data_IF_838393397245
#
_entry.id   IF_838393397245
#
_cell.length_a   1.000
_cell.length_b   1.000
_cell.length_c   1.000
_cell.angle_alpha   90.00
_cell.angle_beta   90.00
_cell.angle_gamma   90.00
#
_symmetry.space_group_name_H-M   'P 1'
#
loop_
_entity.id
_entity.type
_entity.pdbx_description
1 polymer ?
#
# COMPACT_ATOMS: atom_id res chain seq x y z
N UNK A 1 3.56 -14.36 27.12
CA UNK A 1 4.27 -13.22 26.38
C UNK A 1 4.63 -13.43 24.99
N UNK A 2 5.42 -14.33 24.81
CA UNK A 2 6.05 -15.04 23.09
C UNK A 2 4.72 -14.98 22.20
N UNK A 3 3.43 -15.30 22.21
CA UNK A 3 2.31 -14.98 21.45
C UNK A 3 2.33 -13.56 20.66
N UNK A 4 2.17 -12.86 21.99
CA UNK A 4 2.11 -11.33 21.39
C UNK A 4 3.10 -10.46 20.73
N UNK A 5 4.37 -11.10 20.98
CA UNK A 5 5.59 -10.34 20.25
C UNK A 5 5.67 -11.32 18.59
N UNK A 6 5.34 -12.62 18.61
CA UNK A 6 5.33 -13.04 17.26
C UNK A 6 4.08 -12.61 16.57
N UNK A 7 3.12 -12.20 17.37
CA UNK A 7 1.95 -11.41 16.29
C UNK A 7 1.71 -10.29 15.39
N UNK A 8 2.91 -9.31 16.92
CA UNK A 8 3.32 -7.94 16.44
C UNK A 8 4.36 -8.12 15.42
N UNK A 9 5.46 -8.94 15.80
CA UNK A 9 6.59 -9.18 14.21
C UNK A 9 6.45 -9.27 13.10
N UNK A 10 5.10 -10.45 13.11
CA UNK A 10 4.17 -11.10 11.61
C UNK A 10 3.27 -10.35 11.02
N UNK A 11 2.96 -9.01 12.33
CA UNK A 11 2.30 -8.19 11.41
C UNK A 11 3.14 -6.87 10.85
N UNK A 12 3.79 -6.67 11.58
CA UNK A 12 5.59 -5.72 11.08
C UNK A 12 5.96 -6.31 10.17
N UNK A 13 6.56 -7.83 9.69
CA UNK A 13 7.05 -8.04 8.64
C UNK A 13 5.86 -8.23 7.20
N UNK A 14 5.01 -8.68 7.63
CA UNK A 14 3.71 -9.12 6.75
C UNK A 14 2.52 -7.96 6.31
N UNK A 15 2.31 -7.21 7.22
CA UNK A 15 1.74 -6.13 6.96
C UNK A 15 1.91 -4.85 6.09
N UNK A 16 3.36 -4.50 5.88
CA UNK A 16 4.07 -3.90 4.64
C UNK A 16 3.72 -4.62 3.69
N UNK A 17 3.53 -6.11 2.87
CA UNK A 17 3.87 -6.16 1.45
C UNK A 17 3.02 -5.88 1.16
N UNK A 18 1.33 -5.75 1.37
CA UNK A 18 0.23 -4.97 0.49
C UNK A 18 0.30 -3.55 0.58
N UNK A 19 1.12 -2.81 1.22
CA UNK A 19 1.24 -1.35 0.89
C UNK A 19 1.32 -0.32 -0.33
N UNK A 20 0.73 0.10 -0.86
CA UNK A 20 0.22 0.69 -2.01
C UNK A 20 1.56 1.28 -2.68
N UNK A 21 2.10 2.21 -1.51
CA UNK A 21 3.01 3.81 -1.87
C UNK A 21 4.42 2.95 -2.28
N UNK A 22 4.63 1.28 -1.63
CA UNK A 22 5.66 0.36 -2.12
C UNK A 22 5.89 0.04 -3.46
N UNK A 23 4.51 -0.29 -3.96
CA UNK A 23 4.09 -1.21 -5.30
C UNK A 23 4.34 0.20 -6.09
N UNK A 24 4.06 1.66 -5.83
CA UNK A 24 3.69 2.58 -6.81
C UNK A 24 5.40 3.26 -7.11
N UNK A 25 6.32 2.67 -6.70
CA UNK A 25 7.98 3.32 -6.16
C UNK A 25 8.11 2.06 -7.25
N UNK A 26 8.05 1.05 -7.04
CA UNK A 26 8.93 0.19 -7.75
C UNK A 26 8.03 -0.18 -9.02
N UNK A 27 6.51 0.05 -9.51
CA UNK A 27 5.91 0.11 -10.78
C UNK A 27 6.71 1.41 -11.86
N UNK A 28 7.09 2.77 -11.05
CA UNK A 28 7.66 3.86 -11.45
C UNK A 28 9.30 3.77 -12.16
N UNK A 29 9.89 2.44 -11.75
CA UNK A 29 10.76 1.65 -12.40
C UNK A 29 10.82 1.72 -13.21
N UNK A 30 12.20 1.50 -14.69
CA UNK A 30 11.96 1.46 -15.74
C UNK A 30 12.77 -0.42 -15.91
N UNK A 31 13.05 -1.13 -15.36
CA UNK A 31 13.66 -2.11 -15.24
C UNK A 31 13.35 -2.98 -14.14
N UNK A 32 12.88 -4.56 -14.51
CA UNK A 32 13.32 -5.32 -13.09
C UNK A 32 14.27 -5.42 -11.77
N UNK A 33 15.37 -5.43 -13.02
CA UNK A 33 16.37 -5.10 -11.93
C UNK A 33 16.67 -3.83 -11.16
N UNK A 34 16.63 -2.56 -11.55
CA UNK A 34 16.12 -1.61 -10.87
C UNK A 34 15.60 -1.69 -9.79
N UNK A 35 14.02 -2.17 -9.75
CA UNK A 35 13.36 -2.24 -8.79
C UNK A 35 14.00 -3.39 -7.60
N UNK A 36 14.17 -4.30 -8.05
CA UNK A 36 15.02 -5.39 -6.81
C UNK A 36 16.31 -4.68 -6.18
N UNK A 37 17.04 -3.49 -6.30
CA UNK A 37 18.10 -3.44 -6.22
C UNK A 37 17.41 -2.15 -5.24
N UNK A 38 16.41 -1.42 -5.81
CA UNK A 38 15.85 -0.70 -5.27
C UNK A 38 15.32 -1.16 -3.53
N UNK A 39 14.55 -1.99 -3.95
CA UNK A 39 13.90 -2.92 -2.90
C UNK A 39 14.53 -3.34 -1.26
N UNK A 40 16.55 -4.16 -2.19
CA UNK A 40 16.99 -4.17 -1.07
C UNK A 40 17.91 -3.17 -0.29
N UNK A 41 18.49 -2.60 -1.20
CA UNK A 41 19.21 -0.96 -1.03
C UNK A 41 18.18 -0.29 0.34
N UNK A 42 16.97 0.02 -0.62
CA UNK A 42 15.57 0.58 1.24
C UNK A 42 15.45 -0.62 2.39
N UNK A 43 15.59 -1.82 1.86
CA UNK A 43 16.00 -3.12 2.99
C UNK A 43 16.88 -2.22 3.91
N UNK A 44 17.84 -2.65 3.62
CA UNK A 44 19.40 -2.24 4.33
C UNK A 44 19.35 -0.76 4.85
N UNK A 45 19.05 0.43 3.63
CA UNK A 45 19.21 1.36 4.83
C UNK A 45 18.10 1.66 5.36
N UNK A 46 16.94 0.93 5.58
CA UNK A 46 16.12 0.92 6.66
C UNK A 46 16.63 0.89 8.26
N UNK A 47 18.05 -0.59 8.07
CA UNK A 47 18.38 -1.10 8.90
C UNK A 47 19.27 0.15 9.82
N UNK A 48 19.65 0.49 8.75
CA UNK A 48 21.05 1.56 8.90
C UNK A 48 20.01 2.87 9.89
N UNK A 49 19.03 3.39 9.41
CA UNK A 49 18.44 4.48 9.68
C UNK A 49 17.42 4.25 10.90
N UNK A 50 17.78 3.08 11.35
CA UNK A 50 16.98 2.96 12.59
C UNK A 50 18.20 3.03 13.93
N UNK A 51 19.25 3.10 13.18
CA UNK A 51 20.37 3.09 14.51
C UNK A 51 20.43 4.56 15.31
N UNK A 52 20.54 6.08 14.51
CA UNK A 52 20.06 7.53 15.17
C UNK A 52 18.41 7.22 16.06
N UNK A 53 18.21 6.90 15.67
CA UNK A 53 16.57 6.56 16.37
C UNK A 53 16.74 6.18 17.64
N UNK A 54 17.51 5.17 17.59
CA UNK A 54 17.64 3.95 19.08
C UNK A 54 18.03 4.74 19.42
N UNK A 55 19.39 5.58 19.03
CA UNK A 55 20.66 6.36 20.29
C UNK A 55 19.83 7.50 20.73
N UNK A 56 18.95 8.39 20.00
CA UNK A 56 18.52 9.66 20.95
C UNK A 56 17.36 8.85 21.73
N UNK A 57 16.78 7.64 21.28
CA UNK A 57 16.05 7.51 23.05
C UNK A 57 16.80 6.66 23.94
N UNK A 58 18.17 6.17 23.55
CA UNK A 58 19.00 5.41 24.81
C UNK A 58 19.71 6.94 25.39
N UNK A 59 19.98 8.25 24.84
CA UNK A 59 19.90 9.43 25.61
C UNK A 59 19.13 9.90 26.27
N UNK A 60 17.95 9.72 26.01
CA UNK A 60 16.66 10.07 26.34
C UNK A 60 16.51 9.67 27.70
N UNK A 61 16.84 8.20 27.78
CA UNK A 61 16.51 7.58 28.85
C UNK A 61 17.70 7.62 30.09
N UNK A 62 18.89 8.09 29.82
CA UNK A 62 20.07 8.03 30.08
C UNK A 62 19.97 9.60 30.73
N UNK A 63 19.51 10.61 30.69
CA UNK A 63 19.60 11.57 31.08
C UNK A 63 18.87 12.00 32.28
N UNK A 64 19.05 12.88 33.35
CA UNK A 64 18.89 12.87 34.31
C UNK A 64 17.72 14.52 33.85
N UNK A 65 16.87 14.32 33.43
CA UNK A 65 15.71 15.39 32.64
C UNK A 65 15.51 16.70 34.03
N UNK A 66 15.66 16.08 35.49
CA UNK A 66 15.32 17.47 36.23
C UNK A 66 16.29 18.14 36.72
N UNK A 67 17.56 18.30 35.79
CA UNK A 67 18.69 19.15 35.89
C UNK A 67 19.28 19.31 34.49
N UNK A 68 18.05 19.61 33.42
CA UNK A 68 17.98 20.14 32.13
C UNK A 68 17.51 21.35 32.29
N UNK A 69 17.25 22.26 31.13
CA UNK A 69 16.58 23.20 31.00
C UNK A 69 14.97 22.80 30.96
N UNK A 70 14.71 21.54 31.07
CA UNK A 70 13.50 21.45 30.97
C UNK A 70 13.04 21.44 32.14
N UNK A 71 13.74 21.15 32.97
CA UNK A 71 13.28 20.71 34.69
C UNK A 71 11.78 19.87 35.30
N UNK A 72 12.00 19.09 34.58
CA UNK A 72 11.12 18.01 34.91
C UNK A 72 11.05 16.48 34.52
N UNK A 73 10.98 15.58 35.15
CA UNK A 73 11.13 14.34 34.49
C UNK A 73 10.20 13.78 33.21
N UNK A 74 10.49 13.08 32.39
CA UNK A 74 9.61 12.34 31.45
C UNK A 74 8.48 11.63 32.02
N UNK A 75 7.24 12.45 31.59
CA UNK A 75 5.94 11.42 32.02
C UNK A 75 5.87 10.45 30.61
N UNK A 76 4.47 9.83 31.06
CA UNK A 76 4.10 8.68 29.96
C UNK A 76 3.86 9.15 28.56
N UNK A 77 3.06 10.56 29.03
CA UNK A 77 2.58 11.06 27.77
C UNK A 77 3.67 11.93 26.82
N UNK A 78 4.40 12.32 27.69
CA UNK A 78 5.61 13.52 26.96
C UNK A 78 7.25 11.91 26.23
N UNK A 79 6.69 10.60 26.52
CA UNK A 79 7.35 9.74 26.07
C UNK A 79 6.88 9.86 24.56
N UNK A 80 6.04 10.58 23.90
CA UNK A 80 5.85 10.57 22.30
C UNK A 80 6.48 11.94 21.46
N UNK A 81 6.91 12.62 22.76
CA UNK A 81 7.64 13.91 22.49
C UNK A 81 9.25 13.98 22.81
N UNK A 82 9.58 13.16 22.69
CA UNK A 82 10.84 12.59 23.51
C UNK A 82 12.18 12.88 22.29
N UNK A 83 12.05 12.65 21.06
CA UNK A 83 12.85 12.92 19.56
C UNK A 83 13.17 14.58 19.94
N UNK A 84 11.45 15.62 19.97
CA UNK A 84 12.01 16.65 20.29
C UNK A 84 12.71 17.53 21.52
N UNK A 85 12.14 16.73 22.08
CA UNK A 85 12.78 17.22 23.65
C UNK A 85 14.18 17.39 23.60
N UNK A 86 14.73 15.44 23.49
CA UNK A 86 16.07 15.66 23.28
C UNK A 86 16.72 16.28 22.48
N UNK A 87 16.26 17.05 20.97
CA UNK A 87 16.88 17.77 19.66
C UNK A 87 16.61 19.56 20.72
N UNK A 88 15.64 19.67 21.53
CA UNK A 88 15.64 21.03 22.03
C UNK A 88 16.37 21.62 23.34
N UNK A 89 16.41 20.56 23.85
CA UNK A 89 16.64 20.75 25.19
C UNK A 89 18.88 20.17 25.70
N UNK A 90 18.57 19.56 24.44
CA UNK A 90 20.33 18.42 24.79
C UNK A 90 20.94 18.77 23.57
N UNK A 91 20.77 19.84 22.61
CA UNK A 91 21.64 19.88 21.24
C UNK A 91 21.74 21.69 21.32
N UNK A 92 22.87 21.99 20.67
CA UNK A 92 22.40 23.80 20.52
C UNK A 92 21.69 24.19 19.55
N UNK A 93 20.95 25.47 19.72
CA UNK A 93 20.43 25.44 18.83
C UNK A 93 20.18 25.64 17.38
N UNK A 94 21.10 25.89 16.90
CA UNK A 94 21.38 25.26 15.25
C UNK A 94 21.18 23.96 14.49
N UNK A 95 21.71 23.06 16.30
CA UNK A 95 21.22 21.47 15.85
C UNK A 95 20.20 21.60 15.99
N UNK A 96 19.18 21.72 16.73
CA UNK A 96 17.74 21.87 17.35
C UNK A 96 17.10 22.06 15.99
N UNK A 97 17.17 23.59 15.00
CA UNK A 97 16.38 24.33 14.15
C UNK A 97 16.47 22.80 13.09
N UNK A 98 17.76 22.68 12.65
CA UNK A 98 18.30 21.78 11.49
C UNK A 98 17.34 20.47 11.52
N UNK A 99 17.63 19.78 13.11
CA UNK A 99 17.22 18.39 13.39
C UNK A 99 15.75 18.42 13.26
N UNK A 100 14.86 19.36 13.90
CA UNK A 100 14.03 19.19 13.84
C UNK A 100 12.70 19.77 12.07
N UNK A 101 13.91 20.48 11.69
CA UNK A 101 13.75 20.77 10.13
C UNK A 101 13.54 19.60 9.07
N UNK A 102 15.07 18.55 9.84
CA UNK A 102 14.46 17.51 8.77
C UNK A 102 13.54 16.60 9.52
N UNK A 103 13.37 16.49 10.53
CA UNK A 103 12.66 15.75 10.75
C UNK A 103 11.14 15.95 10.79
N UNK A 104 10.85 17.22 10.58
CA UNK A 104 9.48 17.91 9.51
C UNK A 104 9.82 16.85 8.37
N UNK A 105 10.45 17.49 7.50
CA UNK A 105 10.40 16.93 6.28
C UNK A 105 10.77 15.43 6.07
N UNK A 106 11.12 14.80 6.60
CA UNK A 106 11.24 13.38 6.68
C UNK A 106 9.38 13.13 6.75
N UNK A 107 8.98 13.59 7.63
CA UNK A 107 7.30 13.07 8.15
C UNK A 107 6.48 13.96 6.93
N UNK A 108 6.88 14.70 6.75
CA UNK A 108 6.06 15.01 5.06
C UNK A 108 6.36 15.12 3.76
N UNK A 109 7.81 14.30 3.86
CA UNK A 109 7.68 13.57 2.38
C UNK A 109 6.96 11.87 2.51
N UNK A 110 7.06 11.79 3.83
CA UNK A 110 6.18 9.55 3.98
C UNK A 110 4.58 9.91 4.36
N UNK A 111 4.25 11.74 4.14
CA UNK A 111 2.52 11.78 4.54
C UNK A 111 2.06 11.95 3.19
N UNK A 112 3.26 12.77 2.67
CA UNK A 112 2.79 13.37 0.76
C UNK A 112 2.42 11.40 0.22
N UNK A 113 3.54 10.66 0.49
CA UNK A 113 3.57 9.80 -0.18
C UNK A 113 2.14 8.98 -0.02
N UNK A 114 1.96 8.46 1.21
CA UNK A 114 0.46 8.08 1.68
C UNK A 114 -0.78 8.70 1.15
N UNK A 115 -1.07 9.96 0.82
CA UNK A 115 -2.08 10.55 0.97
C UNK A 115 -1.84 10.41 -1.16
N UNK A 116 -0.82 10.69 -1.64
CA UNK A 116 -0.65 10.38 -3.09
C UNK A 116 -1.32 9.02 -3.68
N UNK A 117 -1.13 8.18 -2.36
CA UNK A 117 -1.05 6.58 -2.67
C UNK A 117 -2.51 6.33 -2.50
N UNK A 118 -3.22 6.84 -1.51
CA UNK A 118 -4.46 6.62 -1.61
C UNK A 118 -4.94 7.55 -2.38
N UNK A 119 -5.15 8.40 -2.63
CA UNK A 119 -5.63 9.72 -3.51
C UNK A 119 -5.76 9.22 -4.88
N UNK A 120 -4.61 8.09 -5.59
CA UNK A 120 -4.40 7.12 -6.57
C UNK A 120 -4.91 6.31 -6.93
N UNK A 121 -5.21 5.45 -6.01
CA UNK A 121 -6.27 4.41 -5.63
C UNK A 121 -7.68 4.94 -6.08
N UNK A 122 -8.11 6.33 -5.57
CA UNK A 122 -9.50 6.74 -5.79
C UNK A 122 -9.87 6.93 -6.46
N UNK A 123 -8.76 7.42 -7.42
CA UNK A 123 -8.71 8.09 -8.98
C UNK A 123 -8.84 6.68 -9.65
N UNK A 124 -8.45 6.00 -9.57
CA UNK A 124 -8.06 4.77 -10.90
C UNK A 124 -8.82 3.41 -10.44
N UNK A 125 -8.95 3.08 -9.41
CA UNK A 125 -9.76 1.42 -8.99
C UNK A 125 -11.43 2.44 -8.67
N UNK A 126 -11.39 3.63 -7.97
CA UNK A 126 -12.99 3.90 -7.63
C UNK A 126 -14.06 4.49 -8.82
N UNK A 127 -13.11 6.05 -9.14
CA UNK A 127 -13.82 6.66 -9.88
C UNK A 127 -13.64 6.20 -11.52
N UNK A 128 -12.13 6.05 -12.21
CA UNK A 128 -12.58 5.38 -13.65
C UNK A 128 -13.36 3.88 -13.47
N UNK A 129 -12.98 2.76 -12.52
CA UNK A 129 -13.71 1.55 -12.66
C UNK A 129 -15.02 1.50 -12.58
N UNK A 130 -15.70 2.21 -11.66
CA UNK A 130 -17.25 2.39 -10.99
C UNK A 130 -17.69 3.37 -11.20
N UNK A 131 -17.43 4.57 -11.65
CA UNK A 131 -18.54 5.93 -11.83
C UNK A 131 -18.11 6.10 -13.08
N UNK A 132 -16.82 6.20 -13.67
CA UNK A 132 -16.70 6.30 -15.11
C UNK A 132 -15.53 6.08 -16.27
N UNK A 133 -16.04 4.78 -16.56
CA UNK A 133 -15.18 3.62 -17.29
C UNK A 133 -14.52 4.71 -18.80
N UNK A 134 -14.63 5.14 -19.08
CA UNK A 134 -14.43 6.29 -19.88
C UNK A 134 -13.70 7.50 -19.88
N UNK A 135 -13.23 7.78 -18.55
CA UNK A 135 -12.71 8.80 -17.98
C UNK A 135 -11.49 9.22 -18.80
N UNK A 136 -11.29 10.41 -19.55
CA UNK A 136 -10.15 10.88 -19.69
C UNK A 136 -8.61 10.93 -18.54
N UNK A 137 -7.55 10.37 -19.14
CA UNK A 137 -6.45 10.82 -18.17
C UNK A 137 -6.16 12.19 -17.36
N UNK A 138 -6.69 13.50 -18.51
CA UNK A 138 -6.64 14.47 -17.66
C UNK A 138 -7.79 14.77 -16.50
N UNK A 139 -9.12 13.98 -16.47
CA UNK A 139 -10.25 13.67 -15.84
C UNK A 139 -9.46 13.05 -14.54
N UNK A 140 -8.86 12.14 -14.92
CA UNK A 140 -8.67 11.56 -13.78
C UNK A 140 -7.55 11.71 -12.71
N UNK A 141 -6.62 13.06 -13.65
CA UNK A 141 -5.74 13.96 -12.90
C UNK A 141 -6.15 14.83 -11.82
N UNK A 142 -7.27 15.25 -12.73
CA UNK A 142 -8.09 16.23 -11.49
C UNK A 142 -8.34 15.90 -10.52
N UNK A 143 -9.77 14.91 -10.42
CA UNK A 143 -10.34 14.21 -10.11
C UNK A 143 -8.95 13.31 -8.65
N UNK A 144 -8.14 13.23 -9.04
CA UNK A 144 -7.24 12.81 -7.76
C UNK A 144 -6.12 13.75 -7.12
N UNK A 145 -6.46 14.87 -7.54
CA UNK A 145 -6.02 16.22 -7.02
C UNK A 145 -7.06 16.68 -6.17
N UNK A 146 -8.31 16.76 -6.35
CA UNK A 146 -9.22 16.97 -5.77
C UNK A 146 -9.09 15.83 -4.12
N UNK A 147 -8.89 14.28 -4.88
CA UNK A 147 -8.96 13.32 -3.32
C UNK A 147 -8.02 13.67 -2.64
N UNK A 148 -6.74 14.05 -3.13
CA UNK A 148 -5.48 14.66 -2.12
C UNK A 148 -6.20 16.09 -1.36
N UNK A 149 -6.85 16.98 -1.38
CA UNK A 149 -7.78 17.65 -0.74
C UNK A 149 -8.76 16.83 0.20
N UNK A 150 -9.33 16.06 -0.33
CA UNK A 150 -10.09 15.55 0.81
C UNK A 150 -9.77 14.44 1.69
N UNK A 151 -8.78 13.67 1.13
CA UNK A 151 -7.99 12.69 2.04
C UNK A 151 -7.26 13.54 3.26
N UNK A 152 -6.07 14.50 2.70
CA UNK A 152 -5.55 15.44 3.26
C UNK A 152 -6.57 15.63 4.41
N UNK A 153 -7.48 16.53 4.62
CA UNK A 153 -8.25 17.61 5.18
C UNK A 153 -9.08 16.54 5.97
N UNK A 154 -9.72 15.28 5.47
CA UNK A 154 -10.28 14.09 6.49
C UNK A 154 -9.06 13.18 7.33
N UNK A 155 -7.41 13.12 6.96
CA UNK A 155 -6.32 12.72 7.70
C UNK A 155 -5.64 14.17 8.79
N UNK A 156 -6.33 15.38 8.40
CA UNK A 156 -6.22 16.34 9.33
C UNK A 156 -6.92 16.18 10.68
N UNK A 157 -7.90 16.24 10.35
CA UNK A 157 -9.34 16.41 11.25
C UNK A 157 -9.03 15.03 12.15
N UNK A 158 -8.55 13.76 11.58
CA UNK A 158 -8.30 12.77 12.53
C UNK A 158 -7.09 13.11 13.55
N UNK A 159 -5.99 13.30 13.01
CA UNK A 159 -5.27 13.99 13.71
C UNK A 159 -5.01 15.14 14.80
N UNK A 160 -6.18 15.86 14.93
CA UNK A 160 -6.71 16.87 15.64
C UNK A 160 -7.04 15.90 16.90
N UNK A 161 -8.19 15.07 16.62
CA UNK A 161 -8.47 14.68 17.76
C UNK A 161 -8.31 13.06 18.39
N UNK A 162 -7.12 12.89 17.52
CA UNK A 162 -6.61 11.37 18.22
C UNK A 162 -5.82 11.72 19.29
N UNK A 163 -6.22 10.56 20.46
CA UNK A 163 -5.37 10.54 21.13
C UNK A 163 -3.90 10.04 21.57
N UNK A 164 -4.22 8.69 20.55
CA UNK A 164 -3.03 7.83 20.28
C UNK A 164 -2.57 6.92 18.99
N UNK A 165 -1.37 7.81 18.57
CA UNK A 165 -1.17 7.68 17.30
C UNK A 165 -0.67 6.25 16.75
N UNK A 166 -0.42 5.45 17.83
CA UNK A 166 0.27 4.41 17.84
C UNK A 166 -0.52 3.31 18.03
N UNK A 167 -1.97 3.12 18.72
CA UNK A 167 -2.94 2.38 18.38
C UNK A 167 -3.42 2.43 17.35
N UNK A 168 -3.78 3.65 16.64
CA UNK A 168 -4.28 3.98 14.90
C UNK A 168 -3.27 3.11 14.23
N UNK A 169 -2.04 3.51 14.34
CA UNK A 169 -1.30 2.80 13.71
C UNK A 169 -1.29 0.76 13.16
N UNK A 170 -1.28 0.79 14.88
CA UNK A 170 -1.65 -1.10 14.99
C UNK A 170 -2.43 -1.51 14.51
N UNK A 171 -4.14 -0.78 14.71
CA UNK A 171 -5.04 -0.80 14.47
C UNK A 171 -4.93 -0.64 12.13
N UNK A 172 -4.57 0.30 12.07
CA UNK A 172 -4.50 -0.36 10.83
C UNK A 172 -4.08 -1.01 10.13
N UNK A 173 -2.48 -1.01 10.34
CA UNK A 173 -1.50 -2.36 10.01
C UNK A 173 -2.41 -3.51 10.43
N UNK A 174 -3.06 -3.96 11.57
CA UNK A 174 -3.83 -5.10 11.65
C UNK A 174 -4.45 -5.32 10.33
N UNK A 175 -5.49 -4.41 9.92
CA UNK A 175 -6.81 -4.66 8.82
C UNK A 175 -6.18 -5.32 7.63
N UNK A 176 -5.23 -4.21 7.54
CA UNK A 176 -3.51 -4.75 6.12
C UNK A 176 -3.33 -5.99 6.33
N UNK A 177 -2.88 -6.53 7.32
CA UNK A 177 -2.18 -7.86 7.70
C UNK A 177 -3.23 -8.82 7.59
N UNK A 178 -4.34 -8.93 8.05
CA UNK A 178 -5.41 -9.95 7.92
C UNK A 178 -6.44 -9.65 7.21
N UNK A 179 -6.49 -8.56 5.98
CA UNK A 179 -7.73 -8.50 4.88
C UNK A 179 -7.14 -8.34 3.74
N UNK A 180 -5.76 -7.73 3.58
CA UNK A 180 -4.91 -7.67 2.46
C UNK A 180 -4.19 -8.69 1.84
N UNK A 181 -3.00 -9.16 2.69
CA UNK A 181 -2.08 -10.04 2.72
C UNK A 181 -2.23 -11.43 2.63
N UNK A 182 -3.35 -12.02 2.56
CA UNK A 182 -3.66 -13.39 2.24
C UNK A 182 -4.09 -13.02 1.26
N UNK A 183 -5.29 -11.90 0.67
CA UNK A 183 -5.68 -12.28 -0.37
C UNK A 183 -4.27 -11.74 -1.60
N UNK A 184 -3.60 -10.80 -1.58
CA UNK A 184 -2.48 -10.43 -2.31
C UNK A 184 -1.46 -11.76 -2.40
N UNK A 185 -1.01 -12.37 -1.36
CA UNK A 185 -0.28 -13.69 -1.76
C UNK A 185 -1.38 -14.59 -2.48
N UNK A 186 -2.16 -14.85 -2.13
CA UNK A 186 -2.71 -16.04 -3.24
C UNK A 186 -3.31 -15.76 -4.46
N UNK A 187 -3.79 -14.25 -4.98
CA UNK A 187 -3.61 -14.24 -6.16
C UNK A 187 -2.37 -14.05 -6.98
N UNK A 188 -0.90 -13.44 -6.18
CA UNK A 188 0.02 -13.58 -7.08
C UNK A 188 0.83 -14.78 -7.34
N UNK A 189 0.99 -15.66 -5.81
CA UNK A 189 1.43 -16.93 -6.35
C UNK A 189 0.74 -17.78 -6.67
N UNK A 190 -0.97 -18.23 -6.65
CA UNK A 190 -1.27 -19.11 -6.60
C UNK A 190 -2.98 -18.47 -7.45
N UNK A 191 -2.81 -17.95 -8.56
CA UNK A 191 -3.59 -17.06 -9.36
C UNK A 191 -4.86 -18.24 -9.96
N UNK A 192 -4.10 -19.58 -10.14
CA UNK A 192 -5.20 -20.74 -10.36
C UNK A 192 -6.00 -21.05 -9.46
N UNK A 193 -5.82 -21.04 -8.03
CA UNK A 193 -6.61 -21.56 -6.86
C UNK A 193 -7.91 -20.52 -6.50
N UNK A 194 -7.67 -19.34 -6.50
CA UNK A 194 -8.34 -18.02 -6.42
C UNK A 194 -9.33 -17.41 -6.95
N UNK A 195 -10.55 -17.43 -6.81
CA UNK A 195 -11.31 -16.40 -7.47
C UNK A 195 -11.95 -15.34 -6.83
N UNK A 196 -12.57 -14.03 -7.33
CA UNK A 196 -13.58 -13.01 -7.10
C UNK A 196 -14.40 -13.10 -5.73
N UNK A 197 -15.43 -14.38 -5.60
CA UNK A 197 -16.08 -14.88 -4.78
C UNK A 197 -15.03 -14.37 -3.46
N UNK A 198 -14.18 -16.01 -3.62
CA UNK A 198 -13.90 -16.18 -2.45
C UNK A 198 -12.95 -15.74 -1.84
N UNK A 199 -12.24 -14.21 -2.56
CA UNK A 199 -11.42 -13.01 -2.09
C UNK A 199 -12.79 -12.52 -1.39
N UNK A 200 -13.88 -12.01 -1.94
CA UNK A 200 -15.05 -11.24 -1.31
C UNK A 200 -15.47 -12.08 0.13
N UNK A 201 -15.52 -12.84 0.30
CA UNK A 201 -15.99 -13.65 1.43
C UNK A 201 -14.98 -13.62 2.39
N UNK A 202 -13.80 -13.83 1.97
CA UNK A 202 -12.68 -13.95 2.77
C UNK A 202 -12.42 -12.31 3.44
N UNK A 203 -12.30 -11.60 2.49
CA UNK A 203 -12.34 -10.24 3.14
C UNK A 203 -13.62 -9.97 4.33
N UNK A 204 -14.69 -10.59 4.14
CA UNK A 204 -15.90 -10.11 4.62
C UNK A 204 -15.46 -11.06 6.24
N UNK A 205 -15.05 -11.96 6.34
CA UNK A 205 -15.04 -12.78 7.61
C UNK A 205 -13.43 -12.18 8.12
N UNK A 206 -12.76 -12.14 7.28
CA UNK A 206 -11.46 -11.12 8.10
C UNK A 206 -12.14 -9.71 8.87
N UNK A 207 -12.91 -9.04 8.02
CA UNK A 207 -13.24 -8.09 8.80
C UNK A 207 -14.29 -8.46 10.33
N UNK A 208 -14.86 -9.25 9.94
CA UNK A 208 -15.84 -9.64 11.24
C UNK A 208 -14.95 -10.17 12.35
N UNK A 209 -14.12 -10.98 11.62
CA UNK A 209 -12.97 -11.30 12.87
C UNK A 209 -12.55 -10.46 13.89
N UNK A 210 -11.81 -9.90 12.88
CA UNK A 210 -10.93 -8.39 13.48
C UNK A 210 -12.03 -7.56 14.20
N UNK A 211 -13.13 -7.19 14.24
CA UNK A 211 -13.93 -6.05 14.82
C UNK A 211 -14.46 -6.75 15.68
N UNK A 212 -14.93 -8.31 15.92
CA UNK A 212 -15.06 -8.94 17.11
C UNK A 212 -13.91 -8.91 18.05
N UNK A 213 -12.63 -9.22 17.81
CA UNK A 213 -11.65 -9.06 18.10
C UNK A 213 -11.09 -7.80 19.18
N UNK A 214 -11.54 -6.71 18.11
CA UNK A 214 -11.02 -5.33 19.04
C UNK A 214 -11.90 -4.95 20.07
N UNK A 215 -13.52 -5.03 19.83
CA UNK A 215 -14.60 -4.69 20.30
C UNK A 215 -14.76 -5.06 21.53
N UNK A 216 -14.28 -5.29 22.52
CA UNK A 216 -13.89 -5.97 23.85
C UNK A 216 -15.33 -6.53 24.57
N UNK A 217 -16.02 -7.15 23.35
CA UNK A 217 -16.96 -8.40 23.65
C UNK A 217 -16.20 -9.44 23.89
N UNK A 218 -16.70 -9.65 25.67
CA UNK A 218 -15.92 -10.80 26.34
C UNK A 218 -15.63 -11.79 25.45
N UNK A 219 -14.41 -12.39 25.52
CA UNK A 219 -13.94 -13.79 24.30
C UNK A 219 -14.95 -13.99 23.69
N UNK A 220 -16.09 -14.52 23.09
CA UNK A 220 -16.83 -15.76 23.08
C UNK A 220 -16.14 -16.79 22.71
N UNK A 221 -15.13 -17.14 22.27
CA UNK A 221 -14.19 -17.82 22.25
C UNK A 221 -12.85 -17.95 23.01
N UNK A 222 -12.96 -18.59 24.33
CA UNK A 222 -11.51 -18.46 25.19
C UNK A 222 -10.12 -19.36 24.58
N UNK A 223 -9.79 -18.87 23.30
CA UNK A 223 -8.30 -19.50 22.90
C UNK A 223 -7.38 -19.97 24.51
N UNK A 224 -6.94 -21.57 24.16
CA UNK A 224 -6.12 -21.54 25.09
C UNK A 224 -4.86 -20.01 25.72
N UNK A 225 -4.74 -20.09 26.34
CA UNK A 225 -4.01 -19.11 26.99
C UNK A 225 -4.58 -17.72 27.32
N UNK A 226 -5.98 -17.87 27.91
CA UNK A 226 -6.42 -16.31 28.84
C UNK A 226 -6.55 -16.45 30.08
N UNK A 227 -5.17 -15.49 30.53
CA UNK A 227 -5.06 -15.40 31.83
C UNK A 227 -5.37 -13.71 32.00
N UNK A 228 -6.22 -13.36 33.15
CA UNK A 228 -6.11 -12.26 33.39
C UNK A 228 -6.53 -11.02 32.50
N UNK A 229 -8.01 -11.35 31.72
CA UNK A 229 -8.42 -10.81 30.54
C UNK A 229 -7.39 -10.46 29.38
N UNK A 230 -6.39 -10.62 29.30
CA UNK A 230 -5.57 -10.78 28.18
C UNK A 230 -5.15 -11.63 27.30
N UNK A 231 -5.68 -11.98 26.35
CA UNK A 231 -5.59 -13.25 25.37
C UNK A 231 -3.86 -13.10 24.54
N UNK A 232 -3.10 -14.20 25.69
CA UNK A 232 -1.36 -13.82 25.48
C UNK A 232 -1.58 -14.99 23.38
N UNK A 233 -2.69 -15.58 23.18
CA UNK A 233 -2.82 -16.42 22.13
C UNK A 233 -2.55 -15.48 21.05
N UNK A 234 -1.45 -15.56 19.83
CA UNK A 234 -1.22 -14.76 18.44
C UNK A 234 -2.66 -15.00 18.16
N UNK A 235 -4.09 -13.76 18.39
CA UNK A 235 -4.97 -13.81 17.48
C UNK A 235 -4.89 -13.19 15.97
N UNK A 236 -4.04 -12.38 16.14
CA UNK A 236 -4.39 -11.21 14.67
C UNK A 236 -3.67 -12.79 13.49
N UNK A 237 -2.51 -13.54 14.13
CA UNK A 237 -2.03 -14.31 12.81
C UNK A 237 -2.99 -15.56 12.94
N UNK A 238 -3.92 -16.41 13.93
CA UNK A 238 -4.87 -16.81 13.77
C UNK A 238 -5.79 -16.30 12.67
N UNK A 239 -6.51 -15.46 13.24
CA UNK A 239 -7.38 -14.25 12.14
C UNK A 239 -6.89 -14.51 10.29
N UNK A 240 -5.41 -14.09 10.42
CA UNK A 240 -5.08 -13.95 9.42
C UNK A 240 -4.93 -15.10 8.26
N UNK A 241 -4.99 -16.32 8.93
CA UNK A 241 -4.44 -17.81 8.60
C UNK A 241 -6.00 -18.54 8.39
N UNK A 242 -7.42 -18.01 9.02
CA UNK A 242 -8.51 -17.71 8.79
C UNK A 242 -9.01 -17.37 7.61
N UNK A 243 -8.71 -16.36 7.60
CA UNK A 243 -8.41 -15.36 6.38
C UNK A 243 -8.63 -16.50 4.96
N UNK A 244 -7.18 -16.78 5.07
CA UNK A 244 -5.97 -17.67 4.02
C UNK A 244 -7.12 -19.01 3.64
N UNK A 245 -7.52 -19.55 4.77
CA UNK A 245 -8.11 -21.10 4.54
C UNK A 245 -9.17 -20.43 3.87
N UNK A 246 -10.24 -19.68 4.48
CA UNK A 246 -11.35 -18.93 4.12
C UNK A 246 -11.32 -18.71 2.55
N UNK A 247 -10.20 -18.30 2.14
CA UNK A 247 -10.17 -17.69 0.57
C UNK A 247 -10.11 -19.00 0.18
N UNK A 248 -8.97 -19.90 0.27
CA UNK A 248 -8.62 -21.15 -0.18
C UNK A 248 -9.87 -21.98 -1.03
N UNK A 249 -10.88 -22.42 0.57
CA UNK A 249 -12.23 -23.12 0.87
C UNK A 249 -13.13 -23.00 -0.07
N UNK A 250 -13.00 -21.49 0.10
CA UNK A 250 -14.36 -21.02 -0.82
C UNK A 250 -14.17 -20.68 -2.51
N UNK A 251 -12.89 -20.17 -2.50
CA UNK A 251 -11.98 -20.69 -4.06
C UNK A 251 -12.75 -21.56 -4.59
N UNK A 252 -12.29 -22.96 -4.01
CA UNK A 252 -11.79 -24.23 -4.61
C UNK A 252 -13.48 -24.83 -4.35
N UNK A 253 -14.73 -24.04 -3.71
CA UNK A 253 -15.35 -24.92 -3.52
C UNK A 253 -16.58 -24.15 -4.39
N UNK A 254 -16.38 -23.25 -5.05
CA UNK A 254 -16.91 -22.32 -5.83
C UNK A 254 -16.19 -22.51 -7.52
N UNK A 255 -15.17 -22.87 -7.65
CA UNK A 255 -14.88 -23.47 -8.68
C UNK A 255 -15.71 -25.05 -8.89
N UNK A 256 -15.39 -25.77 -7.98
CA UNK A 256 -15.93 -26.99 -8.29
C UNK A 256 -17.65 -26.73 -8.22
N UNK A 257 -18.31 -25.74 -7.92
CA UNK A 257 -19.84 -25.71 -8.21
C UNK A 257 -19.84 -24.91 -9.50
N UNK A 258 -18.86 -24.30 -9.97
CA UNK A 258 -18.94 -23.48 -11.14
C UNK A 258 -18.82 -24.82 -12.46
N UNK A 259 -17.30 -25.86 -11.93
CA UNK A 259 -17.29 -26.92 -13.36
C UNK A 259 -18.69 -27.75 -13.05
N UNK A 260 -19.72 -28.31 -12.19
CA UNK A 260 -20.46 -28.77 -11.78
C UNK A 260 -21.66 -27.82 -11.88
N UNK A 261 -21.63 -26.95 -13.10
CA UNK A 261 -22.58 -26.21 -13.79
C UNK A 261 -24.11 -25.76 -12.31
N UNK A 262 -24.07 -25.72 -11.36
CA UNK A 262 -24.81 -24.92 -10.40
C UNK A 262 -24.74 -23.46 -10.13
N UNK A 263 -23.42 -23.03 -10.74
CA UNK A 263 -23.43 -21.08 -10.50
C UNK A 263 -23.41 -20.94 -12.28
N UNK A 264 -23.98 -19.77 -12.21
CA UNK A 264 -23.40 -18.92 -13.44
C UNK A 264 -22.59 -17.54 -13.38
N UNK A 265 -21.54 -17.53 -14.29
CA UNK A 265 -20.62 -16.36 -13.48
C UNK A 265 -21.43 -15.01 -14.12
N UNK A 266 -21.73 -14.36 -12.66
CA UNK A 266 -22.20 -13.06 -13.13
C UNK A 266 -21.56 -11.70 -12.99
N UNK A 267 -20.01 -12.08 -12.63
CA UNK A 267 -19.38 -11.13 -12.17
C UNK A 267 -17.80 -11.01 -13.36
N UNK A 268 -18.00 -12.59 -13.68
CA UNK A 268 -16.87 -12.62 -15.04
C UNK A 268 -15.74 -13.09 -13.82
N UNK A 269 -16.03 -13.96 -12.59
CA UNK A 269 -15.12 -14.38 -11.20
C UNK A 269 -14.41 -15.38 -11.62
N UNK A 270 -14.79 -15.79 -12.69
CA UNK A 270 -13.66 -17.19 -13.43
C UNK A 270 -13.03 -16.76 -14.47
N UNK A 271 -13.20 -15.52 -15.37
CA UNK A 271 -13.58 -14.92 -16.54
C UNK A 271 -11.63 -14.51 -16.62
N UNK A 272 -10.50 -15.12 -17.09
CA UNK A 272 -9.16 -14.83 -16.84
C UNK A 272 -8.85 -13.66 -17.65
N UNK A 273 -9.34 -12.92 -18.80
CA UNK A 273 -9.54 -12.07 -19.98
C UNK A 273 -9.48 -10.63 -19.10
N UNK A 274 -10.50 -11.00 -18.05
CA UNK A 274 -10.75 -9.51 -17.46
C UNK A 274 -9.97 -8.84 -16.44
N UNK A 275 -9.56 -9.84 -16.00
CA UNK A 275 -8.30 -9.64 -14.50
C UNK A 275 -7.35 -8.50 -14.94
N UNK A 276 -7.55 -7.47 -14.29
CA UNK A 276 -6.41 -6.56 -14.62
C UNK A 276 -5.24 -7.16 -13.97
N UNK A 277 -4.69 -8.17 -14.07
CA UNK A 277 -3.52 -8.59 -13.24
C UNK A 277 -2.18 -8.15 -13.82
N UNK A 278 -1.63 -7.05 -12.50
CA UNK A 278 -0.63 -6.20 -13.02
C UNK A 278 0.45 -7.44 -12.38
N UNK A 279 0.62 -8.48 -13.00
CA UNK A 279 1.80 -9.51 -12.96
C UNK A 279 2.26 -9.28 -13.89
N UNK A 280 3.38 -8.44 -14.24
CA UNK A 280 4.50 -8.77 -15.32
C UNK A 280 5.01 -10.01 -15.47
N UNK A 281 4.33 -10.51 -15.97
CA UNK A 281 4.46 -11.99 -16.76
C UNK A 281 5.89 -12.25 -17.47
N UNK A 282 6.85 -12.55 -16.85
CA UNK A 282 7.96 -13.35 -17.37
C UNK A 282 7.69 -14.41 -18.22
N UNK A 283 7.23 -14.16 -19.48
CA UNK A 283 7.45 -15.34 -19.95
C UNK A 283 8.46 -15.88 -20.47
N UNK A 284 8.99 -16.92 -19.70
CA UNK A 284 10.10 -17.89 -20.77
C UNK A 284 10.09 -18.31 -22.08
N UNK A 285 11.34 -17.46 -22.59
CA UNK A 285 11.87 -17.68 -23.64
C UNK A 285 13.28 -17.10 -23.60
N UNK A 286 14.59 -17.17 -24.06
CA UNK A 286 15.62 -16.32 -24.25
C UNK A 286 15.34 -14.87 -24.59
N UNK A 287 15.82 -13.76 -24.04
CA UNK A 287 16.13 -12.56 -24.88
C UNK A 287 15.60 -11.42 -24.01
N UNK A 288 16.19 -10.90 -23.03
CA UNK A 288 16.00 -9.26 -22.52
C UNK A 288 15.67 -8.27 -23.50
N UNK A 289 14.37 -8.62 -23.96
CA UNK A 289 14.00 -7.21 -24.93
C UNK A 289 13.32 -6.70 -23.83
N UNK A 290 13.87 -5.03 -23.55
CA UNK A 290 13.41 -4.13 -22.85
C UNK A 290 11.86 -3.82 -22.63
N UNK A 291 11.09 -4.12 -22.08
CA UNK A 291 9.69 -3.33 -21.84
C UNK A 291 9.77 -1.84 -22.00
N UNK A 292 10.02 -1.41 -23.17
CA UNK A 292 10.02 -0.52 -23.53
C UNK A 292 7.96 0.73 -23.17
N UNK A 293 8.46 1.30 -22.06
CA UNK A 293 7.66 2.07 -21.06
C UNK A 293 6.55 3.03 -22.55
N UNK A 294 5.94 3.11 -23.07
CA UNK A 294 5.32 4.16 -23.90
C UNK A 294 4.94 5.45 -23.37
N UNK A 295 5.30 5.71 -21.63
CA UNK A 295 4.34 6.97 -21.16
C UNK A 295 5.56 7.87 -20.38
N UNK A 296 6.79 7.77 -20.88
CA UNK A 296 7.57 8.84 -20.94
C UNK A 296 8.68 9.39 -21.71
N UNK A 297 7.88 10.24 -22.76
CA UNK A 297 8.62 11.11 -23.76
C UNK A 297 8.88 12.33 -22.79
N UNK A 298 10.48 12.47 -22.05
CA UNK A 298 10.80 13.57 -21.48
C UNK A 298 11.19 14.19 -22.42
N UNK A 299 9.72 15.19 -22.87
CA UNK A 299 10.93 16.43 -23.78
C UNK A 299 11.65 17.63 -22.91
N UNK A 300 13.48 17.05 -23.67
CA UNK A 300 14.09 17.84 -23.22
C UNK A 300 13.81 19.68 -23.71
N UNK A 301 13.36 20.23 -22.75
CA UNK A 301 13.74 21.61 -23.31
C UNK A 301 14.74 22.21 -22.95
N UNK A 302 15.77 21.97 -24.50
CA UNK A 302 16.89 22.69 -24.49
C UNK A 302 16.85 23.47 -25.36
N UNK A 303 16.57 25.12 -25.61
CA UNK A 303 17.44 25.82 -25.99
C UNK A 303 17.62 25.95 -27.46
N UNK A 304 17.09 27.28 -27.88
CA UNK A 304 17.39 27.96 -28.90
C UNK A 304 18.54 27.92 -29.72
N UNK A 305 18.08 27.60 -31.20
CA UNK A 305 19.05 28.34 -32.06
C UNK A 305 19.14 27.62 -33.67
N UNK A 306 18.48 28.05 -34.31
CA UNK A 306 18.71 28.51 -35.57
C UNK A 306 17.99 27.23 -36.94
N UNK A 307 17.48 27.49 -37.88
CA UNK A 307 17.28 27.23 -39.10
C UNK A 307 16.98 26.22 -39.56
N UNK A 308 15.62 26.27 -40.30
CA UNK A 308 15.22 26.32 -41.88
C UNK A 308 14.78 24.78 -42.32
N UNK A 309 13.64 25.07 -43.51
CA UNK A 309 12.61 24.47 -44.23
C UNK A 309 12.25 23.21 -43.87
N UNK A 310 10.36 23.13 -44.12
CA UNK A 310 9.41 23.19 -45.00
C UNK A 310 9.79 21.29 -45.58
N UNK A 311 9.03 20.66 -45.40
CA UNK A 311 7.99 20.26 -46.11
C UNK A 311 6.51 19.70 -45.74
N UNK A 312 5.34 19.87 -45.94
CA UNK A 312 4.40 19.85 -45.50
C UNK A 312 4.04 18.45 -47.10
N UNK A 313 3.44 17.41 -46.81
CA UNK A 313 3.00 16.37 -47.90
C UNK A 313 1.56 15.45 -47.34
N UNK A 314 0.41 15.81 -47.73
CA UNK A 314 -0.60 14.89 -48.08
C UNK A 314 -1.22 14.42 -49.05
N UNK A 315 -1.27 13.56 -49.43
CA UNK A 315 -2.14 12.61 -51.10
C UNK A 315 -2.57 11.47 -50.08
N UNK A 316 -3.66 11.20 -49.94
CA UNK A 316 -4.91 11.29 -51.24
C UNK A 316 -5.04 9.86 -51.69
N UNK A 317 -6.41 8.95 -51.26
CA UNK A 317 -6.37 7.69 -52.12
C UNK A 317 -6.48 8.04 -53.70
N UNK A 318 -6.16 7.14 -54.06
CA UNK A 318 -7.55 6.05 -54.96
C UNK A 318 -6.57 5.44 -56.16
N UNK A 319 -7.59 3.89 -56.00
CA UNK A 319 -7.01 2.81 -56.85
C UNK A 319 -7.73 1.75 -56.70
N UNK A 320 -8.87 1.65 -57.41
CA UNK A 320 -9.63 0.26 -57.81
C UNK A 320 -9.80 0.62 -59.35
N UNK A 321 -10.18 -1.31 -60.43
CA UNK A 321 -11.22 -1.62 -60.39
C UNK A 321 -10.80 -3.46 -60.26
N UNK A 322 -12.56 -3.80 -60.24
CA UNK A 322 -14.03 -3.58 -60.73
C UNK A 322 -14.62 -4.83 -60.68
N UNK A 323 -15.87 -4.45 -60.33
CA UNK A 323 -17.08 -5.44 -60.97
C UNK A 323 -17.37 -6.86 -60.58
N UNK A 324 -18.35 -7.65 -59.89
CA UNK A 324 -19.75 -8.07 -60.50
C UNK A 324 -20.39 -8.54 -59.16
N UNK A 325 -21.45 -7.49 -58.51
CA UNK A 325 -23.13 -8.09 -58.92
C UNK A 325 -23.64 -9.46 -58.96
N UNK A 326 -24.22 -9.83 -58.56
CA UNK A 326 -25.85 -9.37 -58.24
C UNK A 326 -26.45 -10.18 -57.12
N UNK A 327 -27.30 -9.70 -55.78
CA UNK A 327 -28.83 -9.99 -55.85
C UNK A 327 -29.19 -11.46 -55.07
N UNK A 328 -29.67 -11.83 -54.27
CA UNK A 328 -30.60 -10.92 -53.55
C UNK A 328 -30.88 -11.13 -52.19
#
# INVERSE_FOLDING_TARGET
>A
MWGMWIDYFLLLMLGGVPWQTFYQRILATRTGKQSQVLSFAGGLGCVIMVIPAIIIGIIAKGTDWPMTEYGKEIIDDDKKMVLPLVLQYLTPPWVAFLGLGAVSAAVMSSADSSVLSSSSMFANNLYKTIIRRKASDREVLWVMRGAVLVVGTIACLIAIRGKSITELFYLCSDFVYVMLYPQLTLAVHYPHLVNTYGSVVAYFVGFILRVLGVAGIPVMIEFPYYVDGVQYFPFRTLAMLVTFATMLLFSMAARKLYDAGHIKDYIGAFDRDNQPVVVATTKGHGGIEGVDNPGMDVSSEKTAGGGMNSVVERRKDSGHPGVEMERL
#
